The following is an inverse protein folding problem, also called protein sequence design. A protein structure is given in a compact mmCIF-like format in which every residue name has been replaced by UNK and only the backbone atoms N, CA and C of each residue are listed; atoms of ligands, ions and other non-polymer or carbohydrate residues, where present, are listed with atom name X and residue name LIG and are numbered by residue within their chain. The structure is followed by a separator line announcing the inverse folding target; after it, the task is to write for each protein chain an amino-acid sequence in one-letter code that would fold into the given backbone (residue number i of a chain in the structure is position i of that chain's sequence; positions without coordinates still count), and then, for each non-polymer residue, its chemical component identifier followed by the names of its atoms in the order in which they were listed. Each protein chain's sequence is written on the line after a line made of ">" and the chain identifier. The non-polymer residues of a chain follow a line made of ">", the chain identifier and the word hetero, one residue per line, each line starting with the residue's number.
data_IF_950469724815
#
_entry.id   IF_950469724815
#
_cell.length_a   1.000
_cell.length_b   1.000
_cell.length_c   1.000
_cell.angle_alpha   90.00
_cell.angle_beta   90.00
_cell.angle_gamma   90.00
#
_symmetry.space_group_name_H-M   'P 1'
#
loop_
_entity.id
_entity.type
_entity.pdbx_description
1 polymer ?
#
# COMPACT_ATOMS: atom_id res chain seq x y z
N UNK A 1 13.23 14.82 -8.21
CA UNK A 1 12.79 13.98 -9.28
C UNK A 1 11.96 12.74 -8.75
N UNK A 2 10.61 11.97 -9.73
CA UNK A 2 10.49 10.73 -8.93
C UNK A 2 11.10 9.88 -9.15
N UNK A 3 11.08 9.13 -8.18
CA UNK A 3 11.72 7.57 -8.76
C UNK A 3 10.32 6.67 -8.08
N UNK A 4 10.86 5.96 -9.30
CA UNK A 4 9.60 4.62 -8.86
C UNK A 4 9.70 3.07 -7.80
N UNK A 5 8.75 3.15 -7.30
CA UNK A 5 8.59 2.49 -6.73
C UNK A 5 7.85 0.64 -6.40
N UNK A 6 8.63 -0.39 -6.33
CA UNK A 6 7.42 -1.70 -6.64
C UNK A 6 6.62 -1.93 -5.00
N UNK A 7 5.76 -1.99 -4.99
CA UNK A 7 4.75 -2.71 -4.02
C UNK A 7 5.87 -4.20 -3.40
N UNK A 8 6.60 -4.81 -2.27
CA UNK A 8 7.33 -6.14 -2.24
C UNK A 8 5.95 -6.78 -1.49
N UNK A 9 5.46 -6.24 -0.72
CA UNK A 9 4.23 -6.59 0.63
C UNK A 9 3.86 -5.87 1.59
N UNK A 10 3.33 -6.83 2.61
CA UNK A 10 3.17 -5.78 3.97
C UNK A 10 3.93 -6.90 4.95
N UNK A 11 4.51 -6.51 6.06
CA UNK A 11 4.92 -7.11 6.94
C UNK A 11 4.41 -6.94 8.53
N UNK A 12 4.28 -8.06 9.52
CA UNK A 12 4.33 -7.41 11.00
C UNK A 12 5.41 -7.61 11.56
N UNK A 13 5.86 -6.15 12.38
CA UNK A 13 6.82 -6.31 13.06
C UNK A 13 6.58 -6.92 14.82
N UNK A 14 7.77 -7.59 14.80
CA UNK A 14 7.26 -8.26 16.13
C UNK A 14 8.24 -7.31 17.03
N UNK A 15 7.39 -7.55 18.60
CA UNK A 15 6.51 -8.43 19.18
C UNK A 15 4.99 -7.24 19.08
N UNK A 16 4.98 -6.00 18.41
CA UNK A 16 4.01 -5.52 18.20
C UNK A 16 2.95 -5.22 17.74
N UNK A 17 2.96 -6.56 16.69
CA UNK A 17 2.11 -7.01 15.73
C UNK A 17 2.13 -5.50 14.56
N UNK A 18 3.17 -4.26 14.68
CA UNK A 18 2.47 -3.50 13.82
C UNK A 18 3.13 -3.25 12.23
N UNK A 19 1.98 -3.15 11.15
CA UNK A 19 2.20 -3.45 10.32
C UNK A 19 3.02 -2.79 9.49
N UNK A 20 3.53 -3.25 8.64
CA UNK A 20 4.78 -2.33 7.74
C UNK A 20 4.70 -2.80 5.95
N UNK A 21 4.38 -1.24 5.23
CA UNK A 21 4.40 -1.73 3.75
C UNK A 21 5.89 -1.36 3.72
N UNK A 22 6.04 -2.45 2.59
CA UNK A 22 7.66 -2.19 2.08
C UNK A 22 7.54 -1.82 0.66
N UNK A 23 8.27 -1.07 0.45
CA UNK A 23 8.89 -0.96 -1.33
C UNK A 23 9.77 -0.68 -1.50
N UNK A 24 10.21 -1.00 -2.53
CA UNK A 24 11.88 -1.17 -3.30
C UNK A 24 11.65 -0.31 -4.47
N UNK A 25 12.85 0.85 -4.76
CA UNK A 25 13.16 1.44 -6.12
C UNK A 25 13.11 -0.27 -7.02
N UNK A 26 12.33 0.38 -8.04
CA UNK A 26 12.50 -0.76 -9.74
C UNK A 26 13.51 -0.10 -10.27
N UNK A 27 14.49 0.18 -9.53
CA UNK A 27 15.63 0.05 -10.62
C UNK A 27 16.89 0.92 -10.23
N UNK A 28 17.86 1.48 -9.78
CA UNK A 28 19.03 2.01 -9.77
C UNK A 28 19.87 1.06 -8.39
N UNK A 29 19.58 1.71 -7.07
CA UNK A 29 20.22 0.83 -6.04
C UNK A 29 19.68 -0.02 -5.18
N UNK A 30 18.09 0.09 -6.04
CA UNK A 30 17.29 -1.27 -5.36
C UNK A 30 16.86 -0.70 -3.84
N UNK A 31 16.86 0.12 -3.26
CA UNK A 31 17.02 0.46 -1.87
C UNK A 31 15.40 0.22 -1.81
N UNK A 32 14.97 0.25 -0.27
CA UNK A 32 13.98 -0.62 0.36
C UNK A 32 13.59 1.08 1.10
N UNK A 33 12.28 0.85 1.13
CA UNK A 33 11.51 1.79 2.21
C UNK A 33 10.26 1.30 2.70
N UNK A 34 10.89 1.29 4.25
CA UNK A 34 9.87 0.73 4.82
C UNK A 34 8.79 1.56 5.36
N UNK A 35 7.45 1.62 5.66
CA UNK A 35 6.11 2.32 5.82
C UNK A 35 5.78 1.98 7.20
N UNK A 36 5.35 2.29 7.73
CA UNK A 36 4.39 1.93 9.06
C UNK A 36 2.98 2.21 9.03
N UNK A 37 2.16 1.66 8.53
CA UNK A 37 0.95 1.45 8.58
C UNK A 37 -0.54 0.81 9.68
N UNK A 38 -1.52 1.51 9.24
CA UNK A 38 -2.46 1.20 10.18
C UNK A 38 -3.13 -0.42 9.98
N UNK A 39 -3.89 -1.32 10.64
CA UNK A 39 -4.34 -2.28 10.51
C UNK A 39 -4.96 -2.30 9.38
N UNK A 40 -6.03 -1.27 8.79
CA UNK A 40 -7.05 -1.66 8.09
C UNK A 40 -6.31 -1.14 6.83
N UNK A 41 -5.49 -0.65 6.78
CA UNK A 41 -4.54 -0.24 5.44
C UNK A 41 -4.23 -1.44 4.97
N UNK A 42 -3.51 -2.37 5.82
CA UNK A 42 -2.47 -3.25 5.69
C UNK A 42 -3.43 -4.77 5.30
N UNK A 43 -4.98 -4.54 6.10
CA UNK A 43 -5.52 -6.04 5.49
C UNK A 43 -6.00 -5.70 4.04
N UNK A 44 -6.48 -4.34 3.76
CA UNK A 44 -6.68 -4.15 2.35
C UNK A 44 -5.62 -4.23 1.32
N UNK A 45 -4.76 -4.16 1.45
CA UNK A 45 -3.16 -4.20 0.28
C UNK A 45 -2.94 -5.95 0.53
N UNK A 46 -3.33 -6.53 1.37
CA UNK A 46 -2.79 -7.70 1.96
C UNK A 46 -3.93 -8.62 0.95
N UNK A 47 -5.15 -8.39 1.12
CA UNK A 47 -6.40 -9.07 0.49
C UNK A 47 -5.90 -8.73 -1.24
N UNK A 48 -5.52 -7.30 -1.54
CA UNK A 48 -5.82 -6.81 -3.17
C UNK A 48 -3.91 -7.71 -3.41
N UNK A 49 -3.30 -8.00 -3.30
CA UNK A 49 -2.14 -8.64 -3.03
C UNK A 49 -2.31 -10.33 -3.21
N UNK A 50 -3.24 -10.84 -2.32
CA UNK A 50 -3.31 -12.64 -2.38
C UNK A 50 -4.47 -12.67 -3.52
N UNK A 51 -4.78 -11.59 -3.51
CA UNK A 51 -6.08 -11.77 -5.02
C UNK A 51 -7.72 -12.39 -4.17
N UNK A 52 -7.82 -11.59 -2.84
CA UNK A 52 -8.95 -12.30 -2.15
C UNK A 52 -9.89 -11.18 -1.70
N UNK A 53 -11.13 -11.65 -2.01
CA UNK A 53 -11.82 -10.79 -2.34
C UNK A 53 -12.60 -10.89 -0.77
N UNK A 54 -12.68 -9.78 -0.13
CA UNK A 54 -13.52 -9.85 1.89
C UNK A 54 -15.03 -10.25 1.18
N UNK A 55 -15.53 -10.96 2.25
CA UNK A 55 -17.25 -11.30 2.28
C UNK A 55 -17.66 -9.72 2.06
N UNK A 56 -17.08 -8.75 2.66
CA UNK A 56 -17.95 -7.16 2.93
C UNK A 56 -16.86 -6.20 2.23
N UNK A 57 -17.27 -5.59 1.32
CA UNK A 57 -15.56 -4.48 1.16
C UNK A 57 -15.59 -3.79 1.56
N UNK A 58 -14.28 -3.88 1.84
CA UNK A 58 -13.41 -3.07 2.60
C UNK A 58 -14.00 -1.43 2.05
N UNK A 59 -13.76 -0.58 3.08
CA UNK A 59 -13.35 0.97 2.99
C UNK A 59 -12.59 1.58 1.35
N UNK A 60 -11.44 0.77 1.04
CA UNK A 60 -10.86 0.63 0.05
C UNK A 60 -11.59 0.42 -1.33
N UNK A 61 -12.18 -0.71 -1.20
CA UNK A 61 -12.75 -1.35 -1.83
C UNK A 61 -13.91 -0.21 -2.44
N UNK A 62 -14.90 0.80 -1.73
CA UNK A 62 -15.94 1.57 -1.82
C UNK A 62 -14.87 2.61 -2.70
N UNK A 63 -13.79 3.07 -2.94
CA UNK A 63 -12.99 4.13 -3.25
C UNK A 63 -13.10 3.24 -4.62
N UNK A 64 -12.49 2.05 -4.98
CA UNK A 64 -12.49 1.40 -6.08
C UNK A 64 -13.23 1.97 -6.86
N UNK A 65 -14.71 1.23 -6.46
CA UNK A 65 -15.92 1.37 -7.19
C UNK A 65 -16.28 2.70 -6.98
N UNK A 66 -15.91 3.95 -6.54
CA UNK A 66 -16.41 4.75 -7.06
C UNK A 66 -15.35 5.46 -7.86
N UNK A 67 -14.14 5.09 -8.28
CA UNK A 67 -13.61 5.97 -9.21
C UNK A 67 -14.26 5.12 -10.80
N UNK A 68 -14.83 3.79 -10.41
CA UNK A 68 -15.30 2.56 -11.84
C UNK A 68 -16.60 3.76 -12.06
N UNK A 69 -17.49 3.82 -11.23
CA UNK A 69 -18.85 4.87 -11.38
C UNK A 69 -18.51 5.85 -11.89
N UNK A 70 -17.57 6.68 -11.13
CA UNK A 70 -17.84 8.35 -11.88
C UNK A 70 -16.65 8.40 -13.21
N UNK A 71 -15.97 6.78 -13.71
CA UNK A 71 -14.97 7.12 -14.55
C UNK A 71 -13.72 8.12 -14.44
N UNK A 72 -13.10 7.44 -13.51
CA UNK A 72 -12.32 8.25 -12.54
C UNK A 72 -10.94 7.07 -12.41
N UNK A 73 -9.64 7.57 -13.40
CA UNK A 73 -8.46 6.32 -13.22
C UNK A 73 -7.72 6.77 -12.72
N UNK A 74 -6.85 6.25 -11.63
CA UNK A 74 -6.01 6.31 -10.38
C UNK A 74 -4.66 6.21 -11.55
N UNK A 75 -3.59 7.22 -11.35
CA UNK A 75 -2.76 6.94 -12.55
C UNK A 75 -1.37 6.24 -11.70
N UNK A 76 -1.20 7.32 -10.71
CA UNK A 76 -0.25 7.07 -9.29
C UNK A 76 -0.46 7.46 -8.04
N UNK A 77 0.29 7.27 -7.08
CA UNK A 77 0.34 7.89 -5.24
C UNK A 77 2.02 8.36 -5.79
N UNK A 78 2.47 9.58 -5.18
CA UNK A 78 3.68 9.91 -4.81
C UNK A 78 3.57 10.50 -3.16
N UNK A 79 4.76 9.32 -2.90
CA UNK A 79 4.88 9.93 -1.62
C UNK A 79 5.98 11.30 -1.68
N UNK A 80 5.67 12.05 -0.94
CA UNK A 80 6.22 13.26 -1.20
C UNK A 80 7.19 13.39 0.55
N UNK A 81 7.30 12.66 1.42
CA UNK A 81 8.08 12.74 2.32
C UNK A 81 7.52 11.87 3.51
N UNK A 82 8.79 11.20 4.05
CA UNK A 82 8.55 10.16 5.22
C UNK A 82 8.89 10.88 6.62
N UNK A 83 8.16 10.95 7.75
CA UNK A 83 8.16 11.42 8.98
C UNK A 83 8.74 9.80 10.06
N UNK A 84 9.70 10.08 10.46
CA UNK A 84 10.20 8.90 11.11
C UNK A 84 10.10 7.60 10.64
N UNK A 85 9.23 6.57 10.27
CA UNK A 85 8.32 5.68 9.16
C UNK A 85 7.53 5.71 9.12
N UNK A 86 6.68 6.87 8.85
CA UNK A 86 5.34 7.02 8.49
C UNK A 86 4.84 7.56 7.29
#
# INVERSE_FOLDING_TARGET
>A
MLIELDLEGVRLEMPTNTPILMLRESGGRRRMLPIYIGGPEASSIHFALEGVTPERPLTHDLFVSLFVATDVELECIVITEVVGNT
#
